data_IF_904349619007
#
_entry.id   IF_904349619007
#
_cell.length_a   1.000
_cell.length_b   1.000
_cell.length_c   1.000
_cell.angle_alpha   90.00
_cell.angle_beta   90.00
_cell.angle_gamma   90.00
#
_symmetry.space_group_name_H-M   'P 1'
#
loop_
_entity.id
_entity.type
_entity.pdbx_description
1 polymer ?
#
# COMPACT_ATOMS: atom_id res chain seq x y z
N UNK A 1 22.51 2.82 17.90
CA UNK A 1 21.40 2.21 16.71
C UNK A 1 20.10 2.72 16.44
N UNK A 2 19.84 3.60 15.59
CA UNK A 2 18.83 3.91 15.11
C UNK A 2 18.03 3.46 14.56
N UNK A 3 16.19 3.81 15.21
CA UNK A 3 14.99 3.21 14.08
C UNK A 3 14.26 4.15 13.04
N UNK A 4 14.01 3.32 12.09
CA UNK A 4 13.34 4.49 11.05
C UNK A 4 11.89 4.46 11.30
N UNK A 5 11.14 5.49 11.08
CA UNK A 5 9.84 5.65 11.12
C UNK A 5 9.13 4.43 10.27
N UNK A 6 9.71 3.78 9.73
CA UNK A 6 9.06 2.27 9.28
C UNK A 6 9.45 1.31 10.45
N UNK A 7 9.84 1.27 11.77
CA UNK A 7 10.81 0.71 12.58
C UNK A 7 11.50 -0.36 11.77
N UNK A 8 12.19 0.12 11.22
CA UNK A 8 13.74 -0.33 10.71
C UNK A 8 15.06 -0.04 11.50
N UNK A 9 15.47 -0.63 11.62
CA UNK A 9 17.03 -0.67 12.65
C UNK A 9 17.79 -0.10 11.44
N UNK A 10 18.89 0.41 11.76
CA UNK A 10 19.79 0.90 10.81
C UNK A 10 20.79 1.24 12.16
N UNK A 11 21.81 0.63 11.93
CA UNK A 11 23.69 1.06 12.40
C UNK A 11 23.90 2.19 11.89
N UNK A 12 24.19 3.15 13.05
CA UNK A 12 24.66 4.30 12.93
C UNK A 12 26.11 4.79 13.86
N UNK A 13 27.03 5.88 13.55
CA UNK A 13 28.00 5.89 14.46
C UNK A 13 29.36 4.89 14.57
N UNK A 14 28.92 4.06 13.43
CA UNK A 14 30.12 2.32 13.30
C UNK A 14 31.33 2.99 13.64
N UNK A 15 32.15 3.99 13.10
CA UNK A 15 33.43 4.29 12.99
C UNK A 15 33.84 5.15 14.43
N UNK A 16 32.94 5.84 15.68
CA UNK A 16 33.22 6.56 16.72
C UNK A 16 34.20 6.02 17.22
N UNK A 17 33.98 4.91 17.85
CA UNK A 17 34.73 4.15 18.64
C UNK A 17 36.26 3.71 17.91
N UNK A 18 36.84 3.26 16.79
CA UNK A 18 37.77 2.97 16.11
C UNK A 18 38.57 4.65 16.35
N UNK A 19 38.00 5.80 16.11
CA UNK A 19 38.32 7.18 16.17
C UNK A 19 39.04 7.01 17.95
N UNK A 20 38.12 6.97 18.90
CA UNK A 20 38.06 7.03 20.15
C UNK A 20 39.47 6.66 20.58
N UNK A 21 39.68 4.86 20.40
CA UNK A 21 40.80 4.11 20.59
C UNK A 21 41.23 3.83 19.44
N UNK A 22 41.69 4.63 18.84
CA UNK A 22 42.62 4.98 17.88
C UNK A 22 44.13 4.45 17.78
N UNK A 23 44.80 5.05 18.99
CA UNK A 23 45.90 4.78 19.67
C UNK A 23 46.13 3.10 20.24
N UNK A 24 45.43 2.22 20.67
CA UNK A 24 44.96 0.99 20.86
C UNK A 24 44.88 0.18 19.61
N UNK A 25 46.48 0.17 18.70
CA UNK A 25 45.86 -0.82 17.48
C UNK A 25 46.03 -2.23 18.16
N UNK A 26 44.68 -2.62 17.78
CA UNK A 26 44.28 -4.41 18.12
C UNK A 26 44.30 -4.52 16.99
N UNK A 27 44.67 -6.21 16.79
CA UNK A 27 44.33 -6.90 15.26
C UNK A 27 42.81 -6.91 14.96
N UNK A 28 42.69 -7.29 13.67
CA UNK A 28 41.11 -6.57 13.32
C UNK A 28 40.45 -8.02 13.18
N UNK A 29 41.07 -9.02 13.75
CA UNK A 29 40.38 -9.91 14.40
C UNK A 29 39.52 -10.39 15.08
N UNK A 30 40.47 -9.85 16.53
CA UNK A 30 39.87 -9.63 18.02
C UNK A 30 39.09 -8.75 18.13
N UNK A 31 38.96 -7.74 17.31
CA UNK A 31 37.99 -6.60 17.16
C UNK A 31 36.73 -7.42 16.41
N UNK A 32 36.86 -8.41 15.66
CA UNK A 32 35.72 -9.11 14.81
C UNK A 32 34.99 -9.81 16.24
N UNK A 33 36.05 -10.42 16.32
CA UNK A 33 35.40 -12.04 17.48
C UNK A 33 34.37 -10.49 18.60
N UNK A 34 35.31 -9.99 19.09
CA UNK A 34 34.83 -9.09 20.34
C UNK A 34 33.04 -8.41 19.72
N UNK A 35 33.39 -7.64 18.40
CA UNK A 35 31.89 -7.74 17.87
C UNK A 35 30.75 -8.63 17.74
N UNK A 36 31.09 -9.77 17.46
CA UNK A 36 30.01 -10.87 17.54
C UNK A 36 29.68 -11.35 19.15
N UNK A 37 31.02 -11.08 19.94
CA UNK A 37 30.48 -11.74 21.14
C UNK A 37 29.09 -10.61 21.85
N UNK A 38 29.55 -9.10 21.62
CA UNK A 38 28.98 -7.93 22.22
C UNK A 38 27.63 -8.18 21.05
N UNK A 39 27.37 -8.39 20.35
CA UNK A 39 25.87 -8.25 19.46
C UNK A 39 25.35 -9.51 19.96
N UNK A 40 25.86 -11.22 20.59
CA UNK A 40 25.13 -12.10 21.08
C UNK A 40 24.74 -11.41 22.65
N UNK A 41 25.52 -10.80 23.27
CA UNK A 41 24.84 -9.85 24.51
C UNK A 41 23.89 -9.18 24.30
N UNK A 42 23.76 -8.25 23.27
CA UNK A 42 22.63 -7.75 22.82
C UNK A 42 21.49 -8.46 21.98
N UNK A 43 21.49 -9.10 21.37
CA UNK A 43 20.53 -10.26 21.04
C UNK A 43 19.75 -10.71 22.03
N UNK A 44 20.39 -11.04 23.42
CA UNK A 44 19.91 -11.69 24.53
C UNK A 44 19.47 -10.74 25.32
N UNK A 45 20.22 -9.66 25.78
CA UNK A 45 18.98 -8.21 26.22
C UNK A 45 18.07 -7.81 25.43
N UNK A 46 17.37 -8.15 24.07
CA UNK A 46 16.17 -7.51 23.54
C UNK A 46 15.37 -8.75 23.80
N UNK A 47 16.08 -10.06 23.38
CA UNK A 47 14.88 -11.12 23.37
C UNK A 47 14.55 -11.44 24.54
N UNK A 48 15.17 -11.27 26.02
CA UNK A 48 14.71 -11.15 27.44
C UNK A 48 14.11 -9.72 27.87
N UNK A 49 14.50 -8.74 27.53
CA UNK A 49 13.75 -7.24 27.55
C UNK A 49 14.71 -6.90 28.68
N UNK A 50 15.98 -7.11 28.59
CA UNK A 50 16.60 -7.38 30.13
C UNK A 50 18.30 -6.42 30.05
N UNK A 51 18.80 -5.58 30.33
CA UNK A 51 19.77 -5.00 30.04
C UNK A 51 20.71 -5.66 30.69
N UNK A 52 21.45 -6.56 29.77
CA UNK A 52 22.91 -7.24 30.59
C UNK A 52 24.05 -6.04 30.60
N UNK A 53 24.52 -6.10 32.10
CA UNK A 53 26.00 -5.10 32.03
C UNK A 53 27.13 -6.13 31.30
N UNK A 54 28.14 -5.47 30.71
CA UNK A 54 28.81 -6.17 30.32
C UNK A 54 29.90 -6.94 30.71
N UNK A 55 29.98 -7.14 32.37
CA UNK A 55 30.05 -8.25 32.97
C UNK A 55 29.15 -8.85 34.09
N UNK A 56 28.32 -9.43 33.25
CA UNK A 56 26.76 -10.09 33.93
C UNK A 56 27.76 -11.24 34.78
N UNK A 57 27.12 -11.66 35.73
CA UNK A 57 27.25 -12.93 36.53
C UNK A 57 26.26 -14.14 35.61
N UNK A 58 27.38 -14.98 35.74
CA UNK A 58 27.27 -16.48 35.40
C UNK A 58 25.75 -16.74 35.68
N UNK A 59 25.20 -16.70 36.79
CA UNK A 59 24.12 -16.94 37.12
C UNK A 59 22.54 -15.84 36.29
N UNK A 60 22.79 -14.45 36.29
CA UNK A 60 21.96 -13.42 35.43
C UNK A 60 21.77 -14.15 34.17
N UNK A 61 23.22 -14.37 33.84
CA UNK A 61 23.33 -15.26 32.09
C UNK A 61 22.07 -16.12 31.92
N UNK A 62 22.30 -17.16 32.91
CA UNK A 62 21.79 -18.36 32.86
C UNK A 62 20.07 -18.50 32.88
N UNK A 63 19.62 -17.18 33.86
CA UNK A 63 18.36 -16.67 33.80
C UNK A 63 17.78 -16.33 32.58
N UNK A 64 18.47 -15.44 32.08
CA UNK A 64 18.43 -14.85 30.44
C UNK A 64 17.89 -16.08 29.50
N UNK A 65 19.10 -17.29 29.60
CA UNK A 65 18.86 -18.34 28.60
C UNK A 65 17.75 -19.08 28.83
N UNK A 66 17.60 -19.37 30.07
CA UNK A 66 16.01 -20.43 30.76
C UNK A 66 14.79 -19.49 29.96
N UNK A 67 15.03 -17.67 30.19
CA UNK A 67 14.28 -17.11 29.64
C UNK A 67 13.99 -17.77 28.07
N UNK A 68 15.10 -17.44 27.36
CA UNK A 68 14.77 -17.44 25.65
C UNK A 68 14.41 -18.99 25.54
N UNK A 69 14.92 -19.93 26.04
CA UNK A 69 14.23 -21.21 26.04
C UNK A 69 13.02 -21.54 26.21
N UNK A 70 11.89 -20.85 26.80
CA UNK A 70 10.58 -20.77 27.16
C UNK A 70 9.85 -19.88 25.79
N UNK A 71 10.65 -19.03 25.35
CA UNK A 71 9.66 -18.04 24.67
C UNK A 71 10.17 -18.23 22.88
N UNK A 72 11.76 -18.55 22.88
CA UNK A 72 11.81 -18.71 21.30
C UNK A 72 11.61 -20.02 20.75
N UNK A 73 12.32 -19.67 19.58
CA UNK A 73 12.72 -21.17 18.65
C UNK A 73 14.13 -22.07 19.38
N UNK A 74 14.54 -22.88 19.06
CA UNK A 74 15.82 -23.47 19.26
C UNK A 74 16.63 -22.82 18.88
N UNK A 75 16.55 -22.76 17.39
CA UNK A 75 17.49 -22.21 16.26
C UNK A 75 18.45 -21.32 16.37
N UNK A 76 16.71 -19.79 17.37
CA UNK A 76 17.66 -18.96 17.75
C UNK A 76 18.27 -18.87 19.05
N UNK A 77 18.23 -19.53 19.40
CA UNK A 77 19.13 -19.82 21.07
C UNK A 77 19.95 -20.55 20.67
N UNK A 78 20.25 -21.51 19.48
CA UNK A 78 21.63 -21.72 19.63
C UNK A 78 22.61 -20.89 18.51
N UNK A 79 22.01 -19.94 18.05
CA UNK A 79 22.84 -18.97 17.79
C UNK A 79 23.40 -17.83 18.44
N UNK A 80 22.10 -17.15 19.73
CA UNK A 80 22.68 -16.70 20.41
C UNK A 80 24.22 -17.76 21.29
N UNK A 81 23.66 -19.15 21.74
CA UNK A 81 24.77 -19.50 22.17
C UNK A 81 26.03 -19.68 22.10
N UNK A 82 25.86 -19.57 20.29
CA UNK A 82 27.03 -19.48 19.33
C UNK A 82 27.96 -18.24 19.27
N UNK A 83 27.19 -16.78 19.79
CA UNK A 83 27.49 -15.62 19.62
C UNK A 83 28.04 -15.49 21.04
N UNK A 84 28.23 -16.32 21.74
CA UNK A 84 28.18 -15.83 23.46
C UNK A 84 29.46 -16.66 23.85
N UNK A 85 29.69 -17.83 23.29
CA UNK A 85 30.46 -19.15 23.16
C UNK A 85 31.74 -18.47 23.08
N UNK A 86 32.81 -18.16 23.78
CA UNK A 86 34.17 -17.80 24.03
C UNK A 86 34.68 -18.70 22.44
N UNK A 87 35.49 -17.71 21.51
CA UNK A 87 36.72 -18.00 20.16
C UNK A 87 37.87 -18.68 20.98
N UNK A 88 37.72 -20.12 19.95
CA UNK A 88 38.95 -20.61 20.85
C UNK A 88 39.93 -20.59 19.55
N UNK A 89 41.75 -20.66 19.90
CA UNK A 89 42.77 -20.65 18.80
C UNK A 89 42.43 -20.99 17.43
N UNK A 90 41.54 -21.80 17.16
CA UNK A 90 41.22 -23.54 16.21
C UNK A 90 39.70 -22.55 15.59
N UNK A 91 39.35 -22.13 16.08
CA UNK A 91 37.91 -21.46 15.48
C UNK A 91 37.55 -20.28 16.13
N UNK A 92 37.84 -19.40 15.06
CA UNK A 92 37.37 -18.39 14.48
C UNK A 92 35.88 -18.21 13.68
N UNK A 93 35.10 -17.29 14.59
CA UNK A 93 33.78 -17.32 14.04
C UNK A 93 33.54 -16.39 12.87
N UNK A 94 32.55 -16.04 12.28
CA UNK A 94 32.80 -15.41 11.13
C UNK A 94 31.28 -14.76 10.97
N UNK A 95 31.11 -14.15 10.25
CA UNK A 95 29.75 -13.23 9.60
C UNK A 95 29.09 -14.57 8.87
N UNK A 96 29.80 -14.76 8.07
CA UNK A 96 29.26 -16.32 7.31
C UNK A 96 28.86 -17.24 7.81
N UNK A 97 29.40 -17.73 8.65
CA UNK A 97 29.10 -18.49 9.59
C UNK A 97 27.58 -17.88 10.12
N UNK A 98 27.29 -17.02 11.01
CA UNK A 98 26.16 -16.52 11.40
C UNK A 98 25.11 -16.37 10.08
N UNK A 99 25.59 -15.71 9.45
CA UNK A 99 24.54 -15.78 8.19
C UNK A 99 24.00 -17.11 7.90
N UNK A 100 24.72 -18.16 7.76
CA UNK A 100 24.28 -19.85 7.49
C UNK A 100 23.26 -19.93 8.35
N UNK A 101 23.70 -19.63 10.01
CA UNK A 101 23.11 -20.48 10.38
C UNK A 101 21.64 -19.54 10.92
N UNK A 102 21.59 -18.42 10.52
CA UNK A 102 20.11 -17.57 10.15
C UNK A 102 19.57 -17.69 8.77
N UNK A 103 20.29 -18.55 7.66
CA UNK A 103 19.46 -18.21 6.58
C UNK A 103 18.14 -19.00 6.48
N UNK A 104 17.66 -19.75 6.64
CA UNK A 104 16.40 -20.68 7.03
C UNK A 104 15.28 -19.10 7.50
N UNK A 105 15.27 -18.76 8.47
CA UNK A 105 14.77 -17.48 9.13
C UNK A 105 14.68 -16.42 7.54
N UNK A 106 16.03 -16.46 7.67
CA UNK A 106 15.67 -14.94 6.57
C UNK A 106 15.17 -15.04 5.26
N UNK A 107 15.17 -16.64 4.70
CA UNK A 107 14.47 -16.81 3.64
C UNK A 107 12.56 -16.39 3.87
N UNK A 108 12.68 -17.66 4.94
CA UNK A 108 11.30 -17.64 5.59
C UNK A 108 10.42 -16.06 6.06
N UNK A 109 11.39 -15.23 5.98
CA UNK A 109 10.59 -13.73 6.61
C UNK A 109 10.48 -13.20 5.13
N UNK A 110 11.64 -13.16 4.62
CA UNK A 110 12.12 -12.83 3.04
C UNK A 110 10.24 -13.44 2.28
N UNK A 111 10.06 -14.68 2.21
CA UNK A 111 8.74 -15.04 1.54
C UNK A 111 7.43 -14.63 2.26
N UNK A 112 7.44 -14.82 3.51
CA UNK A 112 6.02 -13.76 3.90
C UNK A 112 6.35 -12.44 3.85
N UNK A 113 7.33 -11.59 3.98
CA UNK A 113 7.45 -10.27 3.33
C UNK A 113 7.21 -10.12 2.02
N UNK A 114 6.76 -10.85 0.99
CA UNK A 114 6.59 -11.11 -0.62
C UNK A 114 4.81 -11.21 -0.58
N UNK A 115 4.83 -12.34 0.20
CA UNK A 115 3.55 -12.68 0.31
C UNK A 115 2.24 -11.93 1.13
N UNK A 116 2.68 -11.03 1.75
CA UNK A 116 1.77 -9.78 2.60
C UNK A 116 2.19 -8.59 1.54
N UNK A 117 3.36 -8.00 0.69
CA UNK A 117 3.03 -7.31 -0.10
C UNK A 117 2.24 -7.60 -1.51
N UNK A 118 2.11 -8.53 -1.78
CA UNK A 118 1.55 -9.11 -2.76
C UNK A 118 -0.25 -8.59 -2.31
N UNK A 119 -0.63 -9.37 -1.18
CA UNK A 119 -2.34 -9.50 -0.51
C UNK A 119 -2.27 -7.82 -0.27
N UNK A 120 -1.72 -7.15 0.59
CA UNK A 120 -1.13 -5.63 0.35
C UNK A 120 -1.74 -4.52 -1.12
N UNK A 121 -1.10 -4.72 -1.93
CA UNK A 121 -1.09 -4.51 -3.20
C UNK A 121 -2.15 -4.71 -3.85
N UNK A 122 -2.82 -6.15 -4.01
CA UNK A 122 -4.04 -6.63 -4.68
C UNK A 122 -5.54 -5.59 -3.60
N UNK A 123 -5.42 -5.73 -2.42
CA UNK A 123 -6.14 -5.05 -1.24
C UNK A 123 -6.38 -3.40 -1.84
N UNK A 124 -5.00 -2.77 -2.35
CA UNK A 124 -5.14 -1.25 -2.54
C UNK A 124 -5.45 -1.12 -3.91
N UNK A 125 -4.91 -2.32 -4.84
CA UNK A 125 -5.40 -2.03 -6.12
C UNK A 125 -7.39 -1.98 -6.28
N UNK A 126 -7.62 -2.77 -5.55
CA UNK A 126 -9.14 -2.94 -5.43
C UNK A 126 -9.73 -1.28 -4.57
N UNK A 127 -9.34 -1.10 -3.51
CA UNK A 127 -9.92 0.52 -3.08
C UNK A 127 -9.61 1.10 -3.90
N UNK A 128 -8.16 1.23 -4.61
CA UNK A 128 -8.21 2.41 -5.87
C UNK A 128 -9.16 1.89 -6.64
N UNK A 129 -9.32 0.92 -7.11
CA UNK A 129 -10.38 1.09 -8.52
C UNK A 129 -11.91 1.48 -7.69
N UNK A 130 -12.27 1.08 -6.25
CA UNK A 130 -13.42 1.31 -6.18
C UNK A 130 -13.77 2.87 -6.08
N UNK A 131 -12.71 3.39 -5.30
CA UNK A 131 -12.43 5.03 -5.26
C UNK A 131 -12.87 5.21 -6.61
N UNK A 132 -12.13 5.16 -7.67
CA UNK A 132 -12.47 5.35 -8.93
C UNK A 132 -13.74 5.75 -9.33
N UNK A 133 -14.42 4.52 -9.09
CA UNK A 133 -15.95 4.28 -9.90
C UNK A 133 -16.38 5.09 -8.87
N UNK A 134 -16.47 5.04 -7.22
CA UNK A 134 -17.31 6.12 -6.08
C UNK A 134 -16.50 7.69 -6.84
N UNK A 135 -15.74 8.27 -7.37
CA UNK A 135 -15.89 9.62 -7.99
C UNK A 135 -15.97 9.76 -9.13
N UNK A 136 -16.53 8.44 -10.18
CA UNK A 136 -17.28 8.79 -11.44
C UNK A 136 -18.82 8.51 -11.01
N UNK A 137 -18.85 8.15 -10.30
CA UNK A 137 -20.46 8.07 -9.88
C UNK A 137 -20.81 9.59 -9.20
N UNK A 138 -20.16 9.80 -8.42
CA UNK A 138 -20.61 11.08 -7.47
C UNK A 138 -20.42 12.48 -8.89
N UNK A 139 -19.47 12.42 -9.37
CA UNK A 139 -19.68 13.34 -11.04
C UNK A 139 -20.82 12.99 -11.70
N UNK A 140 -21.48 11.96 -12.13
CA UNK A 140 -22.17 11.77 -12.94
C UNK A 140 -24.06 11.77 -11.84
N UNK A 141 -23.87 11.81 -10.67
CA UNK A 141 -25.09 12.31 -9.99
C UNK A 141 -25.08 13.41 -10.15
N UNK A 142 -24.01 14.13 -9.91
CA UNK A 142 -23.97 15.77 -9.32
C UNK A 142 -24.46 16.49 -10.69
N UNK A 143 -24.51 15.96 -11.92
CA UNK A 143 -24.42 16.75 -13.44
C UNK A 143 -26.06 15.78 -13.55
N UNK A 144 -26.55 14.87 -13.36
CA UNK A 144 -27.71 14.12 -13.84
C UNK A 144 -29.01 14.80 -13.02
N UNK A 145 -28.75 14.43 -11.61
CA UNK A 145 -29.91 14.73 -10.35
C UNK A 145 -30.12 16.09 -10.22
N UNK A 146 -29.36 16.94 -10.90
CA UNK A 146 -30.10 18.35 -10.82
C UNK A 146 -30.75 18.68 -11.33
N UNK A 147 -32.03 19.32 -10.59
CA UNK A 147 -33.05 20.07 -11.42
C UNK A 147 -32.90 21.06 -12.82
N UNK A 148 -34.03 20.82 -13.84
CA UNK A 148 -33.47 21.47 -14.97
C UNK A 148 -34.10 22.98 -14.40
N UNK A 149 -33.73 23.76 -15.60
CA UNK A 149 -33.84 25.00 -14.81
C UNK A 149 -34.01 25.96 -16.12
N UNK A 150 -35.04 26.66 -16.49
CA UNK A 150 -35.76 27.10 -17.73
C UNK A 150 -34.87 27.81 -18.17
N UNK A 151 -34.16 28.72 -17.21
CA UNK A 151 -32.91 30.11 -17.66
C UNK A 151 -32.01 29.90 -18.19
N UNK A 152 -31.54 27.90 -17.61
CA UNK A 152 -30.19 28.01 -18.49
C UNK A 152 -29.95 27.06 -19.56
N UNK A 153 -30.00 27.34 -20.90
CA UNK A 153 -29.76 26.09 -21.81
C UNK A 153 -28.83 24.75 -21.50
N UNK A 154 -27.90 25.43 -20.96
CA UNK A 154 -27.51 24.36 -20.52
C UNK A 154 -28.12 22.87 -19.47
N UNK A 155 -28.92 23.56 -18.84
CA UNK A 155 -29.43 22.48 -18.13
C UNK A 155 -30.80 21.60 -18.24
N UNK A 156 -31.05 22.42 -19.76
CA UNK A 156 -32.38 22.09 -20.57
C UNK A 156 -32.04 20.31 -20.86
N UNK A 157 -33.63 19.97 -20.49
CA UNK A 157 -33.90 18.15 -21.26
C UNK A 157 -33.09 17.69 -22.02
N UNK A 158 -33.28 19.06 -23.05
CA UNK A 158 -32.36 18.28 -24.77
C UNK A 158 -31.05 19.10 -25.00
N UNK A 159 -30.62 19.79 -23.61
CA UNK A 159 -29.24 20.86 -23.63
C UNK A 159 -27.94 20.11 -23.98
N UNK A 160 -26.98 20.38 -23.70
CA UNK A 160 -25.79 19.71 -24.01
C UNK A 160 -25.14 18.85 -22.95
N UNK A 161 -25.95 18.47 -22.44
CA UNK A 161 -25.73 17.16 -21.14
C UNK A 161 -26.87 16.26 -21.23
N UNK A 162 -27.69 15.99 -22.51
CA UNK A 162 -28.73 15.39 -23.02
C UNK A 162 -28.05 14.12 -23.13
N UNK A 163 -27.14 13.80 -23.71
CA UNK A 163 -26.11 12.40 -24.30
C UNK A 163 -25.66 11.54 -22.53
N UNK A 164 -25.75 12.61 -21.66
CA UNK A 164 -25.40 12.16 -20.35
C UNK A 164 -26.46 11.77 -19.82
N UNK A 165 -27.39 12.52 -19.94
CA UNK A 165 -28.60 11.66 -19.35
C UNK A 165 -28.98 10.17 -20.01
N UNK A 166 -29.04 10.21 -21.11
CA UNK A 166 -29.55 8.86 -22.04
C UNK A 166 -28.62 8.21 -21.35
N UNK A 167 -27.14 8.47 -20.94
CA UNK A 167 -25.95 7.21 -20.96
C UNK A 167 -26.39 6.85 -19.31
N UNK A 168 -26.90 7.57 -18.69
CA UNK A 168 -27.34 7.16 -17.21
C UNK A 168 -28.46 6.39 -17.50
N UNK A 169 -29.43 6.32 -18.43
CA UNK A 169 -30.52 5.70 -18.53
C UNK A 169 -30.09 4.36 -19.38
N UNK A 170 -29.11 4.38 -20.17
CA UNK A 170 -28.38 3.20 -20.79
C UNK A 170 -27.98 1.81 -19.67
N UNK A 171 -27.08 2.81 -18.79
CA UNK A 171 -26.67 2.11 -17.61
C UNK A 171 -27.38 1.47 -16.35
N UNK A 172 -28.46 2.10 -16.05
CA UNK A 172 -28.89 2.06 -14.95
C UNK A 172 -30.46 1.24 -15.10
N UNK A 173 -31.40 2.14 -16.18
CA UNK A 173 -32.35 1.72 -16.49
C UNK A 173 -32.64 1.09 -17.43
N UNK A 174 -32.30 -0.31 -17.13
CA UNK A 174 -32.15 -1.45 -18.58
C UNK A 174 -33.94 -1.98 -18.03
N UNK A 175 -34.56 -2.14 -18.93
CA UNK A 175 -35.73 -3.20 -18.83
C UNK A 175 -35.68 -4.59 -20.13
N UNK A 176 -36.56 -5.24 -19.11
CA UNK A 176 -36.47 -6.54 -20.18
C UNK A 176 -38.05 -6.14 -21.42
N UNK A 177 -37.76 -7.20 -22.11
CA UNK A 177 -38.96 -7.27 -23.33
C UNK A 177 -40.41 -7.05 -22.73
N UNK A 178 -40.76 -6.95 -21.60
CA UNK A 178 -42.06 -6.97 -20.53
C UNK A 178 -41.88 -5.17 -20.04
N UNK A 179 -40.65 -4.74 -20.29
CA UNK A 179 -40.96 -3.35 -19.94
C UNK A 179 -40.79 -3.56 -18.10
N UNK A 180 -40.37 -4.46 -17.92
CA UNK A 180 -39.64 -4.73 -16.01
C UNK A 180 -38.12 -4.23 -15.73
N UNK A 181 -37.85 -3.85 -14.63
CA UNK A 181 -36.85 -3.28 -14.53
C UNK A 181 -35.84 -3.78 -14.01
N UNK A 182 -34.84 -4.44 -14.44
CA UNK A 182 -33.37 -5.48 -14.84
C UNK A 182 -32.34 -4.45 -13.98
N UNK A 183 -31.81 -5.26 -13.08
CA UNK A 183 -30.49 -4.67 -12.68
C UNK A 183 -29.67 -5.96 -12.95
N UNK A 184 -28.74 -5.38 -13.68
CA UNK A 184 -27.27 -5.83 -13.45
C UNK A 184 -26.07 -5.52 -13.41
N UNK A 185 -25.56 -5.77 -11.77
CA UNK A 185 -24.02 -4.65 -11.58
C UNK A 185 -23.17 -5.25 -12.66
N UNK A 186 -23.13 -6.66 -13.30
CA UNK A 186 -21.76 -6.43 -14.12
C UNK A 186 -21.85 -5.51 -15.45
N UNK A 187 -22.99 -5.25 -16.04
CA UNK A 187 -23.52 -4.48 -16.67
C UNK A 187 -23.12 -2.93 -16.46
N UNK A 188 -23.56 -2.45 -15.35
CA UNK A 188 -23.35 -1.08 -14.72
C UNK A 188 -21.79 -0.99 -14.10
N UNK A 189 -21.06 -1.99 -14.03
CA UNK A 189 -19.62 -1.72 -13.63
C UNK A 189 -18.64 -1.67 -14.81
N UNK A 190 -19.06 -2.86 -15.72
CA UNK A 190 -18.41 -2.36 -17.24
C UNK A 190 -18.26 -1.32 -17.82
N UNK A 191 -19.63 -1.08 -18.23
CA UNK A 191 -19.49 0.47 -18.47
C UNK A 191 -19.33 1.88 -17.34
N UNK A 192 -19.56 1.44 -16.41
CA UNK A 192 -18.35 2.68 -15.94
C UNK A 192 -16.74 2.46 -15.80
N UNK A 193 -16.54 1.43 -15.99
CA UNK A 193 -15.17 1.24 -16.06
C UNK A 193 -14.69 1.68 -17.30
N UNK A 194 -15.69 1.42 -18.76
CA UNK A 194 -15.05 1.82 -19.65
C UNK A 194 -15.27 3.40 -19.88
N UNK A 195 -16.54 4.18 -19.41
CA UNK A 195 -16.30 5.38 -19.58
C UNK A 195 -15.18 6.30 -18.59
N UNK A 196 -14.58 5.75 -17.60
CA UNK A 196 -13.62 6.03 -16.68
C UNK A 196 -12.33 5.49 -17.45
N UNK A 197 -12.18 4.72 -18.33
CA UNK A 197 -10.78 4.70 -19.60
C UNK A 197 -11.15 5.77 -20.34
N UNK A 198 -12.17 6.05 -20.83
CA UNK A 198 -12.71 6.71 -21.96
C UNK A 198 -12.28 5.57 -23.35
N UNK A 199 -12.47 4.63 -23.39
CA UNK A 199 -12.26 3.50 -24.49
C UNK A 199 -13.01 4.01 -25.49
N UNK A 200 -12.05 3.72 -27.30
CA UNK A 200 -12.74 3.77 -27.99
C UNK A 200 -14.35 2.86 -29.10
N UNK A 201 -14.76 2.97 -28.05
CA UNK A 201 -16.05 1.65 -28.35
C UNK A 201 -17.39 2.60 -28.42
N UNK A 202 -17.96 2.31 -29.19
CA UNK A 202 -19.19 3.13 -29.98
C UNK A 202 -20.37 2.28 -29.37
N UNK A 203 -21.96 2.91 -28.91
CA UNK A 203 -22.35 2.56 -27.90
C UNK A 203 -23.91 3.60 -28.77
N UNK A 204 -24.94 2.87 -28.40
CA UNK A 204 -26.11 3.17 -28.99
C UNK A 204 -27.29 3.81 -28.02
N UNK A 205 -26.93 4.79 -28.00
CA UNK A 205 -28.19 6.02 -27.04
C UNK A 205 -29.21 6.06 -27.64
N UNK A 206 -30.53 5.49 -27.03
CA UNK A 206 -31.87 5.56 -27.77
C UNK A 206 -32.69 6.63 -27.01
N UNK A 207 -33.07 8.11 -27.62
CA UNK A 207 -33.62 8.83 -26.80
C UNK A 207 -35.42 8.41 -26.04
N UNK A 208 -35.94 9.15 -25.12
CA UNK A 208 -36.62 8.54 -24.29
C UNK A 208 -37.96 8.35 -25.17
N UNK A 209 -38.07 8.98 -26.29
CA UNK A 209 -39.35 8.51 -27.51
C UNK A 209 -38.58 7.89 -28.09
N UNK A 210 -38.41 6.89 -28.05
CA UNK A 210 -37.38 6.10 -28.61
C UNK A 210 -37.57 6.46 -30.76
N UNK A 211 -37.58 7.56 -30.24
CA UNK A 211 -37.72 8.32 -31.84
C UNK A 211 -35.97 8.23 -32.19
N UNK A 212 -34.83 8.55 -31.83
CA UNK A 212 -33.93 9.26 -32.31
C UNK A 212 -32.48 8.01 -31.38
N UNK A 213 -31.95 7.76 -32.35
CA UNK A 213 -30.81 6.96 -31.91
C UNK A 213 -29.44 7.65 -32.04
N UNK A 214 -28.50 7.73 -31.22
CA UNK A 214 -27.41 8.39 -31.20
C UNK A 214 -25.96 7.28 -31.09
N UNK A 215 -25.10 7.26 -31.98
CA UNK A 215 -24.14 6.66 -32.09
C UNK A 215 -22.94 7.59 -30.84
N UNK A 216 -22.40 7.34 -30.00
CA UNK A 216 -21.28 7.98 -28.97
C UNK A 216 -20.20 7.30 -28.79
N UNK A 217 -19.27 7.42 -28.44
CA UNK A 217 -18.26 6.79 -27.98
C UNK A 217 -18.42 6.81 -26.25
N UNK A 218 -17.51 5.88 -25.42
CA UNK A 218 -17.21 6.11 -23.97
C UNK A 218 -16.03 7.59 -24.56
N UNK A 219 -15.27 7.37 -24.88
CA UNK A 219 -14.18 8.64 -25.23
C UNK A 219 -14.96 10.11 -25.37
N UNK A 220 -15.87 9.62 -25.57
CA UNK A 220 -16.56 11.32 -25.88
C UNK A 220 -17.74 11.79 -24.96
N UNK A 221 -18.59 10.54 -24.50
CA UNK A 221 -18.92 10.55 -23.08
C UNK A 221 -17.80 11.28 -22.31
N UNK A 222 -16.88 10.75 -21.66
CA UNK A 222 -15.95 11.16 -21.20
C UNK A 222 -15.27 12.65 -20.96
N UNK A 223 -15.28 13.05 -21.83
CA UNK A 223 -15.09 14.54 -22.78
C UNK A 223 -16.12 15.37 -22.24
N UNK A 224 -17.49 14.44 -21.83
CA UNK A 224 -18.89 15.69 -21.60
C UNK A 224 -18.83 15.66 -20.17
N UNK A 225 -18.45 14.49 -19.36
CA UNK A 225 -18.47 14.21 -18.01
C UNK A 225 -17.50 15.89 -17.71
N UNK A 226 -16.12 15.27 -18.47
CA UNK A 226 -15.24 16.30 -17.92
C UNK A 226 -15.81 17.89 -17.80
N UNK A 227 -16.62 18.20 -19.18
CA UNK A 227 -17.02 19.29 -19.54
C UNK A 227 -17.96 19.86 -18.70
N UNK A 228 -19.02 19.01 -18.63
CA UNK A 228 -19.96 19.35 -17.50
C UNK A 228 -19.75 19.77 -16.40
N UNK A 229 -19.22 18.54 -15.72
CA UNK A 229 -18.23 18.93 -14.23
C UNK A 229 -17.40 20.08 -14.11
N UNK A 230 -17.17 20.57 -14.73
CA UNK A 230 -15.47 21.44 -15.03
C UNK A 230 -16.74 23.12 -14.85
N UNK A 231 -17.84 22.90 -15.31
CA UNK A 231 -18.55 23.84 -15.76
C UNK A 231 -19.49 24.27 -14.37
N UNK A 232 -19.87 23.06 -13.79
CA UNK A 232 -20.36 23.03 -12.23
C UNK A 232 -19.62 24.22 -11.31
N UNK A 233 -18.55 23.45 -11.52
CA UNK A 233 -17.06 23.92 -10.33
C UNK A 233 -16.18 25.63 -10.86
N UNK A 234 -16.81 26.15 -11.91
CA UNK A 234 -16.40 27.55 -11.97
C UNK A 234 -16.64 28.02 -11.33
N UNK A 235 -16.33 29.31 -10.39
CA UNK A 235 -17.06 30.25 -9.85
C UNK A 235 -17.52 30.94 -10.25
N UNK A 236 -18.67 31.15 -10.01
CA UNK A 236 -19.95 32.33 -10.85
C UNK A 236 -19.14 33.27 -10.72
N UNK A 237 -19.05 34.33 -11.76
CA UNK A 237 -18.03 35.54 -11.78
C UNK A 237 -19.51 36.58 -11.70
N UNK A 238 -19.15 37.60 -10.23
CA UNK A 238 -20.14 38.65 -10.25
C UNK A 238 -20.62 39.16 -11.28
N UNK A 239 -21.57 39.24 -11.62
CA UNK A 239 -22.10 40.04 -13.13
C UNK A 239 -21.66 41.39 -12.66
N UNK A 240 -20.90 42.13 -13.23
CA UNK A 240 -20.15 43.53 -13.06
C UNK A 240 -21.27 44.24 -13.63
N UNK A 241 -23.05 44.86 -12.89
CA UNK A 241 -23.38 45.44 -13.07
C UNK A 241 -23.03 46.75 -13.66
N UNK A 242 -23.50 47.31 -14.92
CA UNK A 242 -23.50 48.58 -15.47
C UNK A 242 -24.36 49.35 -14.52
#
# INVERSE_FOLDING_TARGET
MLLTDKNRIRLSACAVLDVVHYEAQRPLQDLQQEDLLHFGKLMLSIATNTLLPPHASAHAMKGAMNHLERLYTSELREIILWLLTPTQPTLIKSIDELLRGIAGHIVTSFDSALHTQDTLTSELSRELENGRIARLMMKLGTINERQDYEGDRNWFENGDRYMLKLFRDYVFHQVDANGNAVVDLGHIIRCLNKLDVGIDEKILLTSRDEQTTFIVTYKDLKKQVASAFGDLTKPIRPNRGF
#
